data_IF_733598405779
#
_entry.id   IF_733598405779
#
_cell.length_a   1.000
_cell.length_b   1.000
_cell.length_c   1.000
_cell.angle_alpha   90.00
_cell.angle_beta   90.00
_cell.angle_gamma   90.00
#
_symmetry.space_group_name_H-M   'P 1'
#
loop_
_entity.id
_entity.type
_entity.pdbx_description
1 polymer ?
#
# COMPACT_ATOMS: atom_id res chain seq x y z
N UNK A 1 13.29 -2.57 14.84
CA UNK A 1 13.68 -2.04 13.91
C UNK A 1 14.52 -0.33 14.29
N UNK A 2 15.46 0.36 13.99
CA UNK A 2 16.27 1.10 14.64
C UNK A 2 15.31 2.39 14.09
N UNK A 3 15.13 2.43 12.94
CA UNK A 3 14.14 3.64 11.96
C UNK A 3 12.81 3.61 12.42
N UNK A 4 12.32 2.84 13.21
CA UNK A 4 10.94 2.31 13.26
C UNK A 4 10.31 2.18 12.23
N UNK A 5 8.37 2.84 12.52
CA UNK A 5 7.48 3.10 11.24
C UNK A 5 7.91 3.46 9.80
N UNK A 6 7.42 3.29 8.44
CA UNK A 6 7.55 4.64 7.62
C UNK A 6 6.40 5.24 7.78
N UNK A 7 5.66 5.56 8.29
CA UNK A 7 4.41 6.22 8.43
C UNK A 7 5.10 7.71 9.34
N UNK A 8 6.09 7.65 9.88
CA UNK A 8 6.75 8.79 10.67
C UNK A 8 7.58 9.66 9.95
N UNK A 9 8.45 8.67 8.75
CA UNK A 9 8.61 9.71 7.51
C UNK A 9 8.36 10.40 6.89
N UNK A 10 6.57 9.92 6.50
CA UNK A 10 5.73 10.34 5.01
C UNK A 10 5.25 11.12 5.86
N UNK A 11 4.58 11.13 7.19
CA UNK A 11 3.81 12.12 7.85
C UNK A 11 4.60 13.08 9.33
N UNK A 12 5.87 12.55 9.59
CA UNK A 12 6.60 13.09 11.08
C UNK A 12 7.23 14.01 10.24
N UNK A 13 7.39 15.08 11.53
CA UNK A 13 8.12 16.22 10.96
C UNK A 13 9.59 16.32 11.69
N UNK A 14 9.93 14.95 12.48
CA UNK A 14 10.87 14.42 13.37
C UNK A 14 12.22 13.94 12.35
N UNK A 15 11.35 12.95 11.20
CA UNK A 15 12.40 12.73 10.36
C UNK A 15 12.53 13.04 8.99
N UNK A 16 13.56 13.29 8.90
CA UNK A 16 14.21 13.77 7.28
C UNK A 16 13.41 12.85 6.55
N UNK A 17 12.96 13.63 5.10
CA UNK A 17 12.13 13.35 4.21
C UNK A 17 12.83 11.97 3.24
N UNK A 18 12.08 10.70 3.01
CA UNK A 18 12.87 10.06 2.37
C UNK A 18 12.34 10.40 0.61
N UNK A 19 13.95 10.42 -0.06
CA UNK A 19 14.00 10.46 -1.20
C UNK A 19 13.00 9.67 -2.50
N UNK A 20 12.74 9.58 -3.55
CA UNK A 20 12.48 8.59 -4.81
C UNK A 20 13.49 7.52 -4.07
N UNK A 21 14.48 6.99 -4.41
CA UNK A 21 15.28 5.80 -4.63
C UNK A 21 14.91 5.14 -3.11
N UNK A 22 14.90 5.88 -1.91
CA UNK A 22 14.40 5.08 -0.85
C UNK A 22 13.21 4.77 -0.48
N UNK A 23 11.76 5.22 -1.18
CA UNK A 23 10.34 5.18 -1.21
C UNK A 23 10.28 4.13 -1.71
N UNK A 24 11.45 3.86 -3.12
CA UNK A 24 11.43 2.94 -4.69
C UNK A 24 11.46 1.42 -3.89
N UNK A 25 12.94 1.44 -2.78
CA UNK A 25 13.20 0.62 -2.72
C UNK A 25 12.54 -0.13 -1.42
N UNK A 26 11.88 1.03 -0.62
CA UNK A 26 10.89 0.13 0.48
C UNK A 26 10.06 -0.53 -0.19
N UNK A 27 9.28 0.24 -1.05
CA UNK A 27 8.04 -0.60 -1.89
C UNK A 27 8.60 -1.61 -2.64
N UNK A 28 9.51 -1.90 -3.25
CA UNK A 28 10.12 -3.25 -3.65
C UNK A 28 10.40 -4.49 -2.13
N UNK A 29 10.76 -3.51 -1.29
CA UNK A 29 11.17 -4.95 -0.06
C UNK A 29 9.65 -5.37 0.19
N UNK A 30 9.06 -4.49 0.47
CA UNK A 30 7.35 -5.01 1.06
C UNK A 30 6.46 -5.62 -0.42
N UNK A 31 6.75 -5.40 -1.33
CA UNK A 31 6.79 -6.20 -2.48
C UNK A 31 7.13 -7.58 -2.56
N UNK A 32 8.35 -8.05 -2.22
CA UNK A 32 9.09 -9.38 -2.39
C UNK A 32 8.56 -9.75 -1.14
N UNK A 33 8.63 -8.79 0.09
CA UNK A 33 8.04 -9.80 1.45
C UNK A 33 6.53 -10.04 1.27
N UNK A 34 5.86 -9.69 0.35
CA UNK A 34 3.94 -9.86 0.77
C UNK A 34 4.39 -11.12 -0.70
N UNK A 35 5.38 -11.56 -1.43
CA UNK A 35 5.18 -12.63 -2.42
C UNK A 35 5.62 -13.36 -1.64
N UNK A 36 6.54 -13.26 -1.23
CA UNK A 36 7.40 -14.57 -0.14
C UNK A 36 6.21 -15.09 0.68
N UNK A 37 5.53 -14.66 1.42
CA UNK A 37 4.15 -14.85 2.37
C UNK A 37 3.25 -15.32 1.74
N UNK A 38 2.88 -15.55 0.25
CA UNK A 38 1.76 -15.71 -0.66
C UNK A 38 2.53 -16.92 -1.24
N UNK A 39 3.04 -17.10 -1.52
CA UNK A 39 3.83 -17.72 -2.59
C UNK A 39 4.77 -18.82 -2.65
N UNK A 40 5.82 -18.05 -1.57
CA UNK A 40 7.24 -19.26 -1.89
C UNK A 40 7.39 -20.00 -0.33
N UNK A 41 6.53 -19.69 0.80
CA UNK A 41 6.27 -20.38 2.09
C UNK A 41 4.99 -21.40 1.81
N UNK A 42 5.67 -22.53 2.78
CA UNK A 42 5.07 -23.99 3.37
C UNK A 42 3.40 -23.82 3.25
N UNK A 43 2.97 -22.55 3.47
CA UNK A 43 1.41 -21.88 3.76
C UNK A 43 1.36 -20.37 2.98
N UNK A 44 0.30 -20.52 2.52
CA UNK A 44 -0.06 -18.97 2.42
C UNK A 44 -0.64 -18.45 3.67
N UNK A 45 0.20 -17.56 3.93
CA UNK A 45 -0.06 -16.44 5.12
C UNK A 45 -0.49 -14.80 4.18
N UNK A 46 -1.85 -15.19 5.11
CA UNK A 46 -2.89 -13.65 4.80
C UNK A 46 -2.04 -12.59 5.87
N UNK A 47 -1.42 -11.64 5.40
CA UNK A 47 -1.34 -10.44 6.71
C UNK A 47 -2.45 -9.56 6.49
N UNK A 48 -3.49 -9.24 5.76
CA UNK A 48 -4.52 -8.51 6.52
C UNK A 48 -4.47 -7.16 7.43
N UNK A 49 -3.13 -6.78 7.21
CA UNK A 49 -3.11 -5.04 7.53
C UNK A 49 -2.05 -4.61 6.98
N UNK A 50 -1.66 -4.50 5.86
CA UNK A 50 -0.69 -3.69 5.13
C UNK A 50 -1.11 -2.48 4.80
N UNK A 51 -0.29 -1.75 5.78
CA UNK A 51 -0.44 -0.06 5.49
C UNK A 51 1.38 0.39 5.76
N UNK A 52 1.34 1.58 5.61
CA UNK A 52 3.01 2.54 6.33
C UNK A 52 3.40 2.21 7.48
N UNK A 53 2.39 2.44 8.68
CA UNK A 53 2.22 1.97 9.87
C UNK A 53 2.89 0.97 10.65
N UNK A 54 2.84 -0.37 9.73
CA UNK A 54 3.12 -1.92 10.02
C UNK A 54 4.22 -2.08 8.79
N UNK A 55 5.06 -1.00 8.15
CA UNK A 55 6.40 -0.90 7.57
C UNK A 55 7.35 -0.71 8.46
N UNK A 56 8.30 -1.21 8.78
CA UNK A 56 9.19 -0.91 9.76
C UNK A 56 10.27 -0.81 9.00
N UNK A 57 11.41 0.15 9.18
CA UNK A 57 12.83 0.46 8.50
C UNK A 57 14.14 0.06 9.12
N UNK A 58 14.44 -0.74 8.69
CA UNK A 58 16.11 -0.86 8.61
C UNK A 58 17.14 -0.24 9.10
N UNK A 59 18.24 -0.22 8.95
CA UNK A 59 19.62 0.43 9.40
C UNK A 59 19.40 1.16 8.40
N UNK A 60 19.43 0.49 7.39
CA UNK A 60 20.14 0.82 5.28
C UNK A 60 18.60 1.69 5.21
N UNK A 61 17.18 1.89 6.06
CA UNK A 61 15.62 1.91 5.29
C UNK A 61 15.60 1.25 4.17
N UNK A 62 15.72 -0.15 4.30
CA UNK A 62 14.91 -1.21 3.99
C UNK A 62 13.33 -1.59 4.31
N UNK A 63 12.13 -1.34 3.89
CA UNK A 63 11.39 -1.98 4.16
C UNK A 63 10.81 -3.22 4.71
N UNK A 64 10.10 -3.42 5.88
CA UNK A 64 10.06 -4.90 6.77
C UNK A 64 8.19 -4.85 6.66
N UNK A 65 7.96 -5.73 6.42
CA UNK A 65 6.45 -5.65 6.59
C UNK A 65 6.43 -6.51 8.12
N UNK A 66 5.71 -5.46 9.25
CA UNK A 66 5.51 -6.29 10.34
C UNK A 66 4.12 -5.69 11.23
N UNK A 67 4.24 -6.25 12.06
CA UNK A 67 2.87 -6.53 12.75
C UNK A 67 1.71 -7.63 12.19
N UNK A 68 2.38 -9.19 12.66
CA UNK A 68 1.30 -9.58 12.05
C UNK A 68 0.37 -10.31 12.94
N UNK A 69 -0.26 -9.23 13.47
CA UNK A 69 -1.72 -9.13 14.61
C UNK A 69 -2.85 -9.56 14.29
N UNK A 70 -3.22 -9.64 12.78
CA UNK A 70 -4.01 -10.08 12.00
C UNK A 70 -3.95 -11.50 10.85
N UNK A 71 -2.75 -11.61 11.18
CA UNK A 71 -2.62 -12.52 10.15
C UNK A 71 -3.14 -13.81 9.71
N UNK A 72 -3.01 -14.47 8.83
CA UNK A 72 -3.65 -15.94 8.74
C UNK A 72 -2.81 -17.02 7.73
N UNK A 73 -2.66 -18.23 8.69
CA UNK A 73 -2.05 -19.15 7.67
C UNK A 73 -3.48 -19.97 7.00
N UNK A 74 -3.17 -20.26 5.57
CA UNK A 74 -3.96 -20.82 4.89
C UNK A 74 -3.15 -21.53 3.72
N UNK A 75 -4.01 -23.21 3.46
CA UNK A 75 -3.75 -24.10 3.00
C UNK A 75 -3.64 -23.87 1.17
N UNK A 76 -2.64 -23.58 0.77
CA UNK A 76 -2.59 -23.34 -1.06
C UNK A 76 -3.52 -24.11 -1.20
N UNK A 77 -4.76 -23.40 -2.29
CA UNK A 77 -5.77 -23.74 -3.27
C UNK A 77 -6.84 -24.02 -1.98
N UNK A 78 -6.93 -23.57 -0.78
CA UNK A 78 -8.06 -23.49 0.25
C UNK A 78 -8.67 -22.69 0.39
N UNK A 79 -10.48 -22.79 0.00
CA UNK A 79 -11.50 -21.79 -0.09
C UNK A 79 -11.55 -21.05 1.28
N UNK A 80 -11.78 -19.81 0.92
CA UNK A 80 -11.54 -18.41 1.98
C UNK A 80 -12.38 -18.91 2.74
N UNK A 81 -12.36 -19.03 4.37
CA UNK A 81 -12.94 -19.20 5.10
C UNK A 81 -13.54 -17.78 5.81
N UNK A 82 -14.78 -17.81 6.18
CA UNK A 82 -15.66 -16.67 6.89
C UNK A 82 -14.44 -16.13 7.98
N UNK A 83 -13.76 -14.19 7.81
CA UNK A 83 -13.47 -14.76 8.90
C UNK A 83 -14.41 -12.90 9.68
N UNK A 84 -13.70 -12.44 11.21
CA UNK A 84 -14.17 -11.13 10.88
C UNK A 84 -13.41 -9.92 10.41
N UNK A 85 -14.29 -9.13 9.78
CA UNK A 85 -14.10 -7.98 8.97
C UNK A 85 -13.43 -7.53 9.98
N UNK A 86 -11.65 -7.12 9.78
CA UNK A 86 -10.39 -6.60 10.15
C UNK A 86 -9.71 -6.23 9.63
N UNK A 87 -9.15 -4.52 9.80
CA UNK A 87 -8.31 -3.68 9.28
C UNK A 87 -8.02 -2.30 8.92
N UNK A 88 -7.47 -1.49 8.24
CA UNK A 88 -7.60 -0.56 8.32
C UNK A 88 -8.39 0.09 7.61
N UNK A 89 -9.09 1.29 7.78
CA UNK A 89 -10.34 1.72 7.12
C UNK A 89 -9.01 2.92 5.82
N UNK A 90 -9.20 2.43 4.77
CA UNK A 90 -8.95 2.66 3.18
C UNK A 90 -8.17 2.18 3.22
N UNK A 91 -7.55 0.81 3.09
CA UNK A 91 -6.52 -0.32 2.35
C UNK A 91 -7.66 -1.54 2.76
N UNK A 92 -8.74 -1.67 3.12
CA UNK A 92 -9.97 -2.55 2.97
C UNK A 92 -10.15 -2.87 1.68
N UNK A 93 -9.96 -3.84 1.05
CA UNK A 93 -10.64 -4.25 -0.15
C UNK A 93 -12.42 -4.29 0.12
N UNK A 94 -12.96 -3.84 -0.79
CA UNK A 94 -14.39 -3.94 -0.73
C UNK A 94 -15.16 -5.18 -0.76
N UNK A 95 -14.62 -6.03 -1.16
CA UNK A 95 -15.17 -7.80 -1.28
C UNK A 95 -14.99 -8.57 0.43
N UNK A 96 -13.87 -7.75 0.83
CA UNK A 96 -13.77 -8.15 2.10
C UNK A 96 -14.27 -7.82 3.22
N UNK A 97 -15.00 -6.60 2.89
CA UNK A 97 -16.20 -5.89 3.43
C UNK A 97 -18.06 -6.68 2.68
N UNK A 98 -17.34 -7.08 1.86
CA UNK A 98 -19.19 -7.78 1.40
C UNK A 98 -18.95 -9.20 1.66
N UNK A 99 -18.18 -9.74 1.74
CA UNK A 99 -18.16 -11.47 1.65
C UNK A 99 -17.00 -12.70 3.08
N UNK A 100 -16.59 -10.99 3.91
CA UNK A 100 -16.28 -11.47 5.21
C UNK A 100 -14.67 -12.40 4.81
N UNK A 101 -14.57 -12.40 4.22
CA UNK A 101 -13.91 -13.52 3.50
C UNK A 101 -12.40 -12.68 2.80
N UNK A 102 -10.84 -13.23 3.63
CA UNK A 102 -9.49 -12.49 3.72
C UNK A 102 -8.96 -13.59 2.56
N UNK A 103 -8.42 -12.95 1.27
CA UNK A 103 -7.60 -13.84 0.27
C UNK A 103 -6.29 -13.21 0.17
N UNK A 104 -5.22 -13.73 -0.69
CA UNK A 104 -4.19 -12.74 -1.17
C UNK A 104 -4.71 -11.60 -2.34
N UNK A 105 -5.86 -11.55 -2.88
CA UNK A 105 -6.22 -10.37 -3.47
C UNK A 105 -6.38 -9.03 -2.42
N UNK A 106 -6.58 -9.79 -1.22
CA UNK A 106 -7.52 -8.50 0.00
C UNK A 106 -5.92 -8.06 0.04
N UNK A 107 -4.69 -8.64 0.50
CA UNK A 107 -3.61 -8.29 0.78
C UNK A 107 -2.98 -7.36 -0.34
N UNK A 108 -3.31 -7.78 -1.81
CA UNK A 108 -2.78 -7.07 -3.05
C UNK A 108 -3.87 -5.59 -2.99
N UNK A 109 -5.02 -5.61 -2.64
CA UNK A 109 -5.55 -3.85 -2.81
C UNK A 109 -5.01 -3.50 -1.48
N UNK A 110 -4.66 -3.96 -0.30
CA UNK A 110 -4.23 -2.78 0.75
C UNK A 110 -2.59 -3.09 0.41
N UNK A 111 -1.91 -3.43 -0.54
CA UNK A 111 -0.30 -2.90 -1.02
C UNK A 111 -0.82 -2.40 -1.70
N UNK A 112 -1.49 -2.33 -2.87
CA UNK A 112 -2.13 -1.13 -4.18
C UNK A 112 -1.97 0.34 -3.42
N UNK A 113 -2.88 0.64 -2.31
CA UNK A 113 -3.16 2.04 -1.37
C UNK A 113 -2.08 2.32 -0.36
N UNK A 114 -1.24 1.03 -0.43
CA UNK A 114 0.14 1.72 0.45
C UNK A 114 0.86 2.39 -0.55
N UNK A 115 0.79 1.55 -2.16
CA UNK A 115 1.90 2.16 -2.78
C UNK A 115 1.64 3.51 -3.35
N UNK A 116 0.37 3.44 -3.55
CA UNK A 116 -0.31 4.94 -3.47
C UNK A 116 -0.04 6.22 -2.61
N UNK A 117 0.07 5.82 -1.36
CA UNK A 117 0.38 6.36 -0.11
C UNK A 117 1.60 6.82 0.05
N UNK A 118 2.39 6.08 -0.50
CA UNK A 118 4.16 5.85 -0.27
C UNK A 118 4.43 7.16 -1.54
N UNK A 119 3.96 6.82 -2.58
CA UNK A 119 4.04 7.72 -4.44
C UNK A 119 3.57 8.81 -3.75
N UNK A 120 2.78 8.84 -3.48
CA UNK A 120 1.67 10.85 -3.20
C UNK A 120 1.95 10.99 -1.98
N UNK A 121 2.56 10.77 -1.17
CA UNK A 121 2.97 11.54 0.31
C UNK A 121 1.19 11.61 0.88
N UNK A 122 0.53 10.75 0.77
CA UNK A 122 -0.75 11.32 1.59
C UNK A 122 -1.28 9.94 2.10
N UNK A 123 -2.46 10.30 3.22
CA UNK A 123 -2.61 8.95 3.54
C UNK A 123 -4.11 8.44 2.78
N UNK A 124 -4.56 7.33 2.52
CA UNK A 124 -5.39 6.66 1.94
C UNK A 124 -7.04 7.38 1.73
N UNK A 125 -7.02 7.72 2.99
CA UNK A 125 -8.24 9.03 3.48
C UNK A 125 -8.20 9.97 3.78
N UNK A 126 -8.32 11.35 3.23
CA UNK A 126 -7.87 12.33 4.54
C UNK A 126 -9.33 13.28 4.30
N UNK A 127 -10.04 13.34 5.52
CA UNK A 127 -11.43 13.67 5.65
C UNK A 127 -11.68 14.93 5.68
N UNK A 128 -10.43 15.83 5.70
CA UNK A 128 -10.51 17.49 5.86
C UNK A 128 -9.82 18.31 3.97
N UNK A 129 -9.66 16.78 3.07
CA UNK A 129 -9.68 17.50 2.07
C UNK A 129 -10.74 17.78 1.22
N UNK A 130 -10.50 18.15 -0.26
CA UNK A 130 -11.31 18.58 -1.03
C UNK A 130 -12.10 17.24 -1.35
N UNK A 131 -14.14 17.45 -1.52
CA UNK A 131 -14.39 16.43 -1.61
C UNK A 131 -13.75 15.23 -2.61
N UNK A 132 -13.75 15.40 -3.94
CA UNK A 132 -13.04 14.81 -4.73
C UNK A 132 -11.75 14.54 -4.38
N UNK A 133 -10.71 14.34 -3.56
CA UNK A 133 -9.43 14.73 -3.15
C UNK A 133 -9.38 13.32 -1.26
N UNK A 134 -10.76 12.86 -1.21
CA UNK A 134 -10.91 12.47 0.47
C UNK A 134 -10.23 11.01 0.47
N UNK A 135 -10.76 10.37 -0.76
CA UNK A 135 -10.48 8.99 -1.49
C UNK A 135 -9.14 9.13 -2.02
N UNK A 136 -7.44 8.88 -1.68
CA UNK A 136 -6.34 8.97 -2.50
C UNK A 136 -6.54 7.93 -3.50
N UNK A 137 -6.98 6.72 -3.41
CA UNK A 137 -7.21 5.56 -4.79
C UNK A 137 -8.12 6.37 -6.04
N UNK A 138 -9.38 7.12 -5.32
CA UNK A 138 -9.82 8.02 -7.05
C UNK A 138 -9.96 8.89 -7.11
N UNK A 139 -8.94 9.81 -6.18
CA UNK A 139 -8.09 10.90 -6.85
C UNK A 139 -6.75 10.40 -7.52
N UNK A 140 -6.53 10.05 -6.95
CA UNK A 140 -5.36 8.84 -8.46
C UNK A 140 -5.48 8.62 -9.59
N UNK A 141 -7.06 8.18 -9.91
CA UNK A 141 -7.74 7.24 -11.08
C UNK A 141 -7.83 8.71 -11.37
N UNK A 142 -8.70 9.60 -10.96
CA UNK A 142 -8.91 10.89 -11.87
C UNK A 142 -7.95 11.86 -12.59
N UNK A 143 -6.67 11.22 -11.96
CA UNK A 143 -5.50 12.51 -12.46
C UNK A 143 -4.93 11.36 -14.12
N UNK A 144 -4.88 10.01 -13.62
CA UNK A 144 -5.24 8.94 -14.35
C UNK A 144 -5.82 9.36 -15.95
N UNK A 145 -7.11 9.26 -15.24
CA UNK A 145 -7.98 9.49 -17.00
C UNK A 145 -8.16 10.93 -17.05
N UNK A 146 -7.39 12.02 -16.97
CA UNK A 146 -7.49 12.94 -17.27
C UNK A 146 -5.73 13.42 -17.57
N UNK A 147 -5.28 11.84 -18.22
CA UNK A 147 -3.88 11.84 -18.69
C UNK A 147 -2.51 12.82 -17.94
N UNK A 148 -2.70 13.29 -16.85
CA UNK A 148 -1.92 14.12 -16.06
C UNK A 148 -1.45 12.88 -14.35
N UNK A 149 -1.24 11.86 -14.49
CA UNK A 149 -0.96 10.83 -13.12
C UNK A 149 -0.01 11.76 -12.58
N UNK A 150 0.76 11.69 -13.16
CA UNK A 150 2.05 12.79 -12.09
C UNK A 150 1.73 13.82 -11.48
N UNK A 151 0.74 14.41 -11.76
CA UNK A 151 -0.02 15.66 -10.18
C UNK A 151 0.00 14.95 -9.57
N UNK A 152 -0.92 13.56 -9.13
CA UNK A 152 -0.63 12.72 -7.99
C UNK A 152 0.97 12.27 -7.20
N UNK A 153 2.00 12.55 -7.72
CA UNK A 153 3.13 12.24 -7.25
C UNK A 153 3.35 13.37 -5.87
N UNK A 154 4.31 13.08 -4.94
CA UNK A 154 4.29 14.00 -3.46
C UNK A 154 5.00 14.61 -3.86
N UNK A 155 4.25 16.02 -3.57
CA UNK A 155 5.23 17.19 -3.95
C UNK A 155 6.03 18.09 -3.38
N UNK A 156 6.57 17.19 -1.81
CA UNK A 156 7.64 16.91 -1.62
C UNK A 156 8.99 16.22 -1.86
N UNK A 157 9.01 15.54 -3.00
CA UNK A 157 10.02 15.31 -4.10
C UNK A 157 10.46 16.06 -4.79
N UNK A 158 9.41 17.65 -5.16
CA UNK A 158 9.92 18.76 -6.29
C UNK A 158 10.24 17.77 -7.15
N UNK A 159 9.51 17.20 -7.90
CA UNK A 159 10.16 16.45 -9.19
C UNK A 159 10.99 15.74 -9.05
N UNK A 160 12.44 15.37 -8.16
CA UNK A 160 13.28 14.99 -8.00
C UNK A 160 13.14 13.21 -8.15
N UNK A 161 12.86 12.67 -8.94
CA UNK A 161 12.36 10.94 -9.36
C UNK A 161 12.40 11.08 -10.58
N UNK A 162 12.73 9.57 -10.93
CA UNK A 162 12.36 8.78 -12.33
C UNK A 162 11.62 8.79 -12.83
N UNK A 163 10.78 9.40 -13.60
CA UNK A 163 9.52 9.70 -14.37
C UNK A 163 8.55 8.24 -14.74
N UNK A 164 9.47 7.55 -15.70
CA UNK A 164 8.86 6.13 -15.68
C UNK A 164 8.60 5.44 -14.78
N UNK A 165 9.49 5.31 -13.84
CA UNK A 165 9.21 4.60 -12.38
C UNK A 165 7.84 5.03 -11.61
N UNK A 166 8.10 6.39 -11.62
CA UNK A 166 6.75 7.12 -10.48
C UNK A 166 5.39 7.04 -11.65
N UNK A 167 5.55 6.75 -12.82
CA UNK A 167 4.52 6.27 -13.91
C UNK A 167 3.73 4.90 -13.57
N UNK A 168 5.30 3.90 -13.26
CA UNK A 168 4.58 2.77 -13.24
C UNK A 168 3.94 2.62 -12.09
N UNK A 169 4.42 3.36 -10.41
CA UNK A 169 4.43 2.87 -9.50
C UNK A 169 2.88 3.25 -9.17
N UNK A 170 2.59 4.33 -9.75
CA UNK A 170 1.05 4.96 -9.68
C UNK A 170 0.64 4.61 -10.33
N UNK A 171 0.05 3.72 -11.84
CA UNK A 171 -0.48 3.02 -12.43
C UNK A 171 -0.33 1.09 -11.48
N UNK A 172 0.57 0.46 -10.82
CA UNK A 172 0.50 -0.33 -10.15
C UNK A 172 -0.80 -0.43 -9.02
N UNK A 173 -0.28 0.90 -8.11
CA UNK A 173 -1.26 1.09 -7.35
C UNK A 173 -2.97 1.10 -7.86
N UNK A 174 -3.36 2.05 -8.58
CA UNK A 174 -4.13 1.73 -9.28
C UNK A 174 -4.78 0.30 -9.20
N UNK A 175 -3.89 -0.40 -10.76
CA UNK A 175 -3.89 -2.00 -10.81
C UNK A 175 -4.29 -2.43 -9.92
N UNK A 176 -3.67 -2.47 -8.26
CA UNK A 176 -4.37 -3.38 -7.56
C UNK A 176 -5.43 -3.03 -6.74
N UNK A 177 -5.72 -1.86 -6.24
CA UNK A 177 -6.70 -1.06 -5.31
C UNK A 177 -7.98 -0.32 -6.26
N UNK A 178 -7.89 -0.12 -7.30
CA UNK A 178 -9.12 0.55 -7.54
C UNK A 178 -9.64 -0.71 -8.25
N UNK A 179 -11.37 -0.33 -7.94
CA UNK A 179 -12.07 -1.71 -7.90
C UNK A 179 -12.78 -1.90 -9.74
N UNK A 180 -12.27 -0.98 -10.64
CA UNK A 180 -12.85 -0.84 -11.51
C UNK A 180 -11.52 -1.94 -12.62
N UNK A 181 -10.79 -2.00 -11.85
CA UNK A 181 -9.47 -2.91 -12.69
C UNK A 181 -9.80 -4.27 -12.38
N UNK A 182 -10.73 -4.36 -11.76
CA UNK A 182 -11.02 -5.86 -11.14
C UNK A 182 -11.68 -6.44 -12.34
N UNK A 183 -12.62 -5.53 -12.98
CA UNK A 183 -13.47 -6.04 -14.38
C UNK A 183 -12.82 -6.77 -15.05
#
# INVERSE_FOLDING_TARGET
MPNGSLDKFLYGNEKPKLNWLQQFQILKGVAFGLLYLHEEWEQVLLHKDVKASNVLLDAELNGRLGDFGLARLCDHGANPQTTNVAGTVGYLAPELSRTGRATTCTDVFAFGAFVLEVACGRKPIEPQGQPEEVILVDWVFECWRKGVILDASDPSLESNYVVEEMKLVLKLGLLCSHASSQA
#
